data_IF_563141400723
#
_entry.id   IF_563141400723
#
_cell.length_a   1.000
_cell.length_b   1.000
_cell.length_c   1.000
_cell.angle_alpha   90.00
_cell.angle_beta   90.00
_cell.angle_gamma   90.00
#
_symmetry.space_group_name_H-M   'P 1'
#
loop_
_entity.id
_entity.type
_entity.pdbx_description
1 polymer ?
#
# COMPACT_ATOMS: atom_id res chain seq x y z
N UNK A 1 9.04 26.47 -14.67
CA UNK A 1 9.09 26.12 -15.74
C UNK A 1 7.65 24.86 -15.84
N UNK A 2 7.73 24.05 -15.07
CA UNK A 2 6.76 23.44 -14.82
C UNK A 2 5.10 23.39 -15.51
N UNK A 3 4.83 24.50 -14.31
CA UNK A 3 3.39 25.12 -14.28
C UNK A 3 3.17 25.52 -15.45
N UNK A 4 4.52 26.43 -16.02
CA UNK A 4 4.25 27.11 -17.04
C UNK A 4 4.16 26.58 -18.18
N UNK A 5 4.46 25.12 -18.70
CA UNK A 5 4.23 24.08 -19.67
C UNK A 5 2.69 23.41 -19.61
N UNK A 6 2.31 23.15 -17.90
CA UNK A 6 0.92 22.78 -18.09
C UNK A 6 0.11 24.18 -18.06
N UNK A 7 0.38 25.52 -18.10
CA UNK A 7 -1.04 26.12 -18.19
C UNK A 7 -0.91 26.71 -20.16
N UNK A 8 0.31 26.50 -20.83
CA UNK A 8 0.22 26.86 -22.36
C UNK A 8 -1.03 26.22 -22.91
N UNK A 9 -2.12 27.09 -23.82
CA UNK A 9 -3.23 27.12 -24.67
C UNK A 9 -3.11 28.61 -25.41
N UNK A 10 -3.48 27.57 -27.12
CA UNK A 10 -3.47 28.62 -28.01
C UNK A 10 -3.00 27.94 -29.00
N UNK A 11 -1.80 28.48 -29.73
CA UNK A 11 -0.82 28.38 -30.62
C UNK A 11 -0.03 27.17 -30.39
N UNK A 12 0.17 26.43 -29.62
CA UNK A 12 0.46 25.54 -29.19
C UNK A 12 -0.08 24.83 -28.27
N UNK A 13 -0.22 23.15 -28.22
CA UNK A 13 -0.70 22.61 -27.10
C UNK A 13 0.54 21.56 -26.45
N UNK A 14 1.32 21.68 -25.72
CA UNK A 14 2.09 20.64 -25.23
C UNK A 14 1.70 19.11 -25.05
N UNK A 15 2.47 18.43 -25.14
CA UNK A 15 2.23 17.10 -25.12
C UNK A 15 3.49 16.10 -24.23
N UNK A 16 3.13 15.17 -23.91
CA UNK A 16 4.16 14.37 -23.22
C UNK A 16 4.54 14.50 -21.55
N UNK A 17 5.42 13.59 -20.97
CA UNK A 17 5.53 14.08 -19.63
C UNK A 17 5.61 14.88 -19.02
N UNK A 18 4.94 16.16 -18.38
CA UNK A 18 5.27 17.60 -17.84
C UNK A 18 6.37 17.45 -16.39
N UNK A 19 6.22 16.26 -15.90
CA UNK A 19 6.80 15.76 -14.55
C UNK A 19 6.86 14.50 -13.85
N UNK A 20 7.94 13.89 -13.81
CA UNK A 20 7.85 12.51 -13.44
C UNK A 20 8.92 12.95 -11.80
N UNK A 21 8.69 12.58 -10.71
CA UNK A 21 9.78 12.31 -9.38
C UNK A 21 9.34 11.19 -8.98
N UNK A 22 10.41 10.04 -8.77
CA UNK A 22 10.51 8.71 -8.28
C UNK A 22 11.19 9.00 -7.15
N UNK A 23 11.67 10.03 -6.51
CA UNK A 23 12.45 9.87 -5.14
C UNK A 23 11.51 10.00 -4.04
N UNK A 24 9.95 10.09 -4.15
CA UNK A 24 9.36 10.17 -3.14
C UNK A 24 8.36 8.41 -3.37
N UNK A 25 8.72 7.89 -2.12
CA UNK A 25 8.09 6.49 -1.96
C UNK A 25 6.80 6.77 -2.42
N UNK A 26 6.30 5.66 -3.06
CA UNK A 26 4.69 5.18 -3.30
C UNK A 26 3.86 4.75 -1.82
N UNK A 27 2.89 4.25 -2.06
CA UNK A 27 2.17 4.00 -0.77
C UNK A 27 2.79 3.03 -0.29
N UNK A 28 2.84 2.06 -1.91
CA UNK A 28 2.69 0.49 -1.13
C UNK A 28 4.18 0.31 -0.57
N UNK A 29 5.33 1.79 -0.80
CA UNK A 29 6.66 1.32 -0.11
C UNK A 29 6.52 2.01 1.40
N UNK A 30 5.57 3.10 1.95
CA UNK A 30 5.44 3.26 2.99
C UNK A 30 4.51 2.02 3.29
N UNK A 31 3.98 1.33 3.04
CA UNK A 31 2.95 0.15 3.68
C UNK A 31 4.22 -0.96 4.27
N UNK A 32 5.06 -1.41 3.16
CA UNK A 32 6.07 -2.21 3.42
C UNK A 32 7.77 -1.47 4.53
N UNK A 33 7.22 -0.18 5.27
CA UNK A 33 8.59 -0.03 5.94
C UNK A 33 7.68 -0.32 7.08
N UNK A 34 6.26 -0.62 7.56
CA UNK A 34 5.38 -1.11 8.61
C UNK A 34 4.98 -2.39 8.58
N UNK A 35 5.07 -2.90 7.51
CA UNK A 35 4.92 -4.64 7.31
C UNK A 35 5.97 -5.09 6.10
N UNK A 36 6.95 -5.52 6.27
CA UNK A 36 8.61 -5.98 5.89
C UNK A 36 7.92 -7.37 4.78
N UNK A 37 6.96 -7.55 5.17
CA UNK A 37 6.45 -9.01 4.07
C UNK A 37 5.32 -8.30 2.91
N UNK A 38 4.92 -7.29 2.97
CA UNK A 38 3.91 -6.89 2.36
C UNK A 38 4.26 -6.78 0.95
N UNK A 39 5.74 -6.90 0.23
CA UNK A 39 5.86 -6.79 -0.96
C UNK A 39 6.16 -8.56 -1.45
N UNK A 40 6.36 -9.01 -0.51
CA UNK A 40 6.70 -11.25 -0.65
C UNK A 40 5.49 -11.65 -0.64
N UNK A 41 4.31 -11.39 0.59
CA UNK A 41 3.06 -11.83 0.71
C UNK A 41 2.02 -10.59 0.77
N UNK A 42 1.63 -10.32 -0.40
CA UNK A 42 0.86 -8.72 -0.39
C UNK A 42 -0.57 -9.65 0.05
N UNK A 43 -1.88 -8.89 0.55
CA UNK A 43 -3.01 -9.39 1.13
C UNK A 43 -3.72 -10.67 0.00
N UNK A 44 -3.54 -9.99 -1.03
CA UNK A 44 -4.49 -10.79 -2.22
C UNK A 44 -3.87 -12.08 -2.32
N UNK A 45 -2.40 -12.36 -1.78
CA UNK A 45 -1.70 -14.20 -2.10
C UNK A 45 -1.69 -14.74 -0.52
N UNK A 46 -2.23 -14.02 0.58
CA UNK A 46 -2.38 -14.68 1.96
C UNK A 46 -3.39 -15.83 1.98
N UNK A 47 -2.88 -16.42 2.45
CA UNK A 47 -4.16 -17.81 2.78
C UNK A 47 -4.74 -17.31 3.83
N UNK A 48 -5.86 -17.50 3.96
CA UNK A 48 -7.14 -16.65 4.94
C UNK A 48 -7.54 -17.67 5.49
N UNK A 49 -7.72 -19.21 4.78
CA UNK A 49 -8.20 -20.07 5.55
C UNK A 49 -8.04 -21.92 5.05
N UNK A 50 -7.65 -22.54 6.09
CA UNK A 50 -7.48 -23.87 5.96
C UNK A 50 -8.52 -24.45 4.60
N UNK A 51 -7.81 -26.26 4.23
CA UNK A 51 -8.40 -27.32 3.55
C UNK A 51 -9.72 -27.24 4.01
N UNK A 52 -10.46 -26.79 5.53
CA UNK A 52 -11.95 -27.21 5.97
C UNK A 52 -13.13 -25.31 5.77
N UNK A 53 -11.91 -24.85 5.26
CA UNK A 53 -12.96 -23.40 5.62
C UNK A 53 -12.49 -22.79 7.00
N UNK A 54 -11.52 -22.94 7.48
CA UNK A 54 -11.67 -22.44 9.01
C UNK A 54 -10.36 -21.42 8.81
N UNK A 55 -10.67 -20.13 9.48
CA UNK A 55 -9.71 -19.44 9.58
C UNK A 55 -8.33 -19.76 9.97
N UNK A 56 -7.12 -19.00 9.49
CA UNK A 56 -5.97 -19.23 9.75
C UNK A 56 -4.97 -19.08 10.80
N UNK A 57 -5.92 -17.35 10.95
CA UNK A 57 -5.38 -15.97 11.24
C UNK A 57 -5.38 -16.03 12.95
N UNK A 58 -3.97 -16.38 13.51
CA UNK A 58 -3.92 -16.97 15.18
C UNK A 58 -4.16 -15.25 15.72
N UNK A 59 -5.34 -15.42 16.92
CA UNK A 59 -5.72 -13.89 17.23
C UNK A 59 -5.38 -14.07 18.99
N UNK A 60 -5.17 -15.28 19.36
CA UNK A 60 -5.32 -15.70 20.70
C UNK A 60 -4.41 -14.66 21.35
N UNK A 61 -2.99 -13.91 21.18
CA UNK A 61 -2.20 -12.31 21.78
C UNK A 61 -3.50 -11.41 21.83
N UNK A 62 -4.00 -11.83 21.37
CA UNK A 62 -5.12 -10.08 21.00
C UNK A 62 -6.36 -10.42 22.41
N UNK A 63 -6.97 -11.46 22.36
CA UNK A 63 -7.52 -12.07 23.23
C UNK A 63 -7.05 -12.29 24.84
N UNK A 64 -6.15 -12.46 24.63
CA UNK A 64 -5.14 -12.58 26.16
C UNK A 64 -4.91 -11.43 26.85
N UNK A 65 -4.53 -9.88 26.01
CA UNK A 65 -4.86 -8.81 26.17
C UNK A 65 -5.96 -8.44 26.98
N UNK A 66 -7.44 -8.92 26.53
CA UNK A 66 -8.85 -8.89 26.75
C UNK A 66 -8.95 -9.77 28.17
N UNK A 67 -8.66 -10.87 28.53
CA UNK A 67 -9.05 -11.52 29.63
C UNK A 67 -8.85 -10.42 30.85
N UNK A 68 -9.78 -10.22 31.30
CA UNK A 68 -10.04 -9.87 33.19
C UNK A 68 -9.18 -11.18 33.77
N UNK A 69 -8.31 -10.68 34.63
CA UNK A 69 -7.68 -11.92 35.90
C UNK A 69 -8.93 -11.81 37.18
N UNK A 70 -8.82 -12.59 37.59
CA UNK A 70 -9.77 -13.21 38.56
C UNK A 70 -8.59 -12.86 39.89
#
# INVERSE_FOLDING_TARGET
>A
KILEFSSEWGDKIPIGIFYQNELIPSYHERIAENNKEYFAKPPSHQEISDNENKPIAKIDKILDKLQIKD
#
